data_IF_118421558728
#
_entry.id   IF_118421558728
#
_cell.length_a   1.000
_cell.length_b   1.000
_cell.length_c   1.000
_cell.angle_alpha   90.00
_cell.angle_beta   90.00
_cell.angle_gamma   90.00
#
_symmetry.space_group_name_H-M   'P 1'
#
loop_
_entity.id
_entity.type
_entity.pdbx_description
1 polymer ?
#
# COMPACT_ATOMS: atom_id res chain seq x y z
N UNK A 1 22.03 -5.37 2.45
CA UNK A 1 21.85 -6.88 1.37
C UNK A 1 20.17 -6.59 1.42
N UNK A 2 19.31 -6.66 0.56
CA UNK A 2 17.90 -6.87 0.46
C UNK A 2 17.83 -8.39 0.61
N UNK A 3 16.64 -9.19 1.43
CA UNK A 3 16.70 -10.24 1.43
C UNK A 3 15.57 -10.39 0.43
N UNK A 4 15.39 -11.19 -0.56
CA UNK A 4 14.77 -11.86 -1.64
C UNK A 4 13.57 -12.27 -0.89
N UNK A 5 12.64 -11.55 -0.49
CA UNK A 5 11.23 -12.20 0.14
C UNK A 5 10.77 -13.36 -1.10
N UNK A 6 11.23 -14.46 -0.70
CA UNK A 6 10.08 -15.83 -1.63
C UNK A 6 8.65 -15.47 -1.88
N UNK A 7 8.01 -14.79 -2.62
CA UNK A 7 6.37 -14.29 -2.56
C UNK A 7 5.92 -15.41 -2.48
N UNK A 8 5.90 -16.34 -1.04
CA UNK A 8 4.80 -16.75 -0.92
C UNK A 8 3.42 -15.65 -0.55
N UNK A 9 2.43 -15.57 -1.49
CA UNK A 9 1.38 -15.05 -1.31
C UNK A 9 0.55 -14.80 0.39
N UNK A 10 -0.54 -14.15 1.09
CA UNK A 10 -1.08 -14.28 2.01
C UNK A 10 -2.21 -15.82 2.10
N UNK A 11 -2.05 -16.32 3.41
CA UNK A 11 -2.93 -17.41 3.65
C UNK A 11 -4.07 -18.01 2.85
N UNK A 12 -4.61 -16.65 2.61
CA UNK A 12 -5.95 -16.62 1.76
C UNK A 12 -5.35 -16.81 0.37
N UNK A 13 -4.54 -16.40 -0.50
CA UNK A 13 -3.76 -16.44 -1.76
C UNK A 13 -3.46 -18.12 -1.80
N UNK A 14 -2.68 -18.77 -0.49
CA UNK A 14 -2.47 -20.25 -0.74
C UNK A 14 -3.63 -21.40 -0.93
N UNK A 15 -4.78 -20.80 -0.04
CA UNK A 15 -5.40 -21.73 0.29
C UNK A 15 -6.43 -21.50 -1.50
N UNK A 16 -6.70 -20.58 -2.01
CA UNK A 16 -7.47 -20.11 -3.20
C UNK A 16 -6.72 -21.07 -4.12
N UNK A 17 -5.65 -20.59 -4.43
CA UNK A 17 -4.47 -21.42 -5.67
C UNK A 17 -4.44 -22.85 -5.68
N UNK A 18 -4.59 -23.85 -4.07
CA UNK A 18 -4.00 -25.01 -4.15
C UNK A 18 -5.95 -25.57 -4.06
N UNK A 19 -6.86 -24.97 -3.52
CA UNK A 19 -8.00 -25.01 -4.07
C UNK A 19 -8.35 -25.15 -5.30
N UNK A 20 -7.85 -24.48 -6.75
CA UNK A 20 -8.18 -24.27 -7.50
C UNK A 20 -7.24 -25.47 -8.12
N UNK A 21 -5.96 -25.47 -7.72
CA UNK A 21 -5.03 -26.32 -8.85
C UNK A 21 -5.72 -28.17 -8.27
N UNK A 22 -5.96 -28.53 -7.47
CA UNK A 22 -6.63 -29.47 -6.86
C UNK A 22 -8.50 -30.04 -7.63
N UNK A 23 -9.15 -28.49 -7.93
CA UNK A 23 -10.01 -28.74 -9.13
C UNK A 23 -9.95 -29.02 -10.72
N UNK A 24 -8.63 -28.32 -10.92
CA UNK A 24 -8.65 -28.55 -12.41
C UNK A 24 -8.07 -30.09 -12.36
N UNK A 25 -6.99 -30.65 -11.27
CA UNK A 25 -6.60 -32.06 -11.20
C UNK A 25 -7.53 -32.91 -11.23
N UNK A 26 -8.90 -32.82 -10.59
CA UNK A 26 -9.97 -33.33 -10.51
C UNK A 26 -10.65 -33.50 -11.75
N UNK A 27 -10.56 -32.43 -12.62
CA UNK A 27 -11.69 -31.86 -13.64
C UNK A 27 -11.12 -32.99 -14.67
N UNK A 28 -9.47 -32.82 -15.29
CA UNK A 28 -8.26 -33.55 -15.83
C UNK A 28 -8.85 -35.02 -15.76
N UNK A 29 -8.71 -35.44 -14.45
CA UNK A 29 -8.67 -36.92 -14.44
C UNK A 29 -10.00 -37.35 -14.06
N UNK A 30 -11.20 -36.75 -14.08
CA UNK A 30 -12.64 -37.00 -14.72
C UNK A 30 -12.84 -38.15 -14.62
N UNK A 31 -12.01 -38.23 -16.67
CA UNK A 31 -12.70 -39.53 -16.56
C UNK A 31 -11.21 -40.02 -16.74
N UNK A 32 -12.19 -41.70 -16.95
CA UNK A 32 -11.14 -42.94 -16.46
C UNK A 32 -10.45 -43.60 -18.05
N UNK A 33 -9.11 -44.55 -18.12
CA UNK A 33 -8.99 -45.18 -18.95
C UNK A 33 -10.17 -45.92 -19.14
N UNK A 34 -10.85 -46.43 -18.46
CA UNK A 34 -11.75 -47.43 -19.35
C UNK A 34 -13.03 -46.56 -19.95
N UNK A 35 -13.25 -45.38 -19.55
CA UNK A 35 -14.39 -44.44 -20.23
C UNK A 35 -13.84 -44.05 -21.78
N UNK A 36 -12.30 -44.17 -22.00
CA UNK A 36 -11.64 -44.15 -23.14
C UNK A 36 -11.66 -45.52 -23.85
N UNK A 37 -11.72 -46.68 -23.54
CA UNK A 37 -11.17 -47.65 -24.25
C UNK A 37 -12.58 -48.16 -24.32
N UNK A 38 -13.83 -47.54 -23.97
CA UNK A 38 -14.99 -47.73 -24.32
C UNK A 38 -15.16 -47.38 -25.70
N UNK A 39 -15.02 -46.40 -25.30
CA UNK A 39 -15.21 -45.20 -26.69
C UNK A 39 -13.97 -45.51 -28.18
N UNK A 40 -13.08 -46.31 -27.66
CA UNK A 40 -11.62 -46.85 -28.70
C UNK A 40 -11.30 -48.35 -28.73
N UNK A 41 -12.37 -49.04 -28.39
CA UNK A 41 -12.34 -50.39 -27.98
C UNK A 41 -11.64 -51.30 -28.83
N UNK A 42 -11.35 -51.42 -30.83
CA UNK A 42 -10.43 -52.13 -31.40
C UNK A 42 -9.02 -51.41 -31.39
N UNK A 43 -8.86 -50.27 -30.61
CA UNK A 43 -7.41 -49.90 -30.79
C UNK A 43 -7.06 -49.72 -29.58
N UNK A 44 -7.51 -49.45 -28.37
CA UNK A 44 -6.87 -50.33 -27.26
C UNK A 44 -6.89 -51.58 -26.89
N UNK A 45 -7.57 -52.68 -27.72
CA UNK A 45 -7.11 -54.04 -28.38
C UNK A 45 -5.78 -53.99 -28.70
N UNK A 46 -5.81 -53.28 -30.01
CA UNK A 46 -4.43 -53.97 -30.85
C UNK A 46 -3.18 -53.41 -30.40
N UNK A 47 -3.29 -51.79 -29.15
CA UNK A 47 -1.99 -51.26 -28.92
C UNK A 47 -2.41 -50.65 -27.45
N UNK A 48 -2.36 -51.32 -26.36
CA UNK A 48 -2.57 -51.02 -25.25
C UNK A 48 -1.73 -49.93 -24.57
N UNK A 49 -1.03 -49.82 -25.06
CA UNK A 49 0.50 -49.33 -24.09
C UNK A 49 0.57 -47.67 -25.20
N UNK A 50 0.35 -47.45 -26.18
CA UNK A 50 0.11 -46.62 -27.14
C UNK A 50 -0.89 -46.13 -26.49
N UNK A 51 -2.39 -46.25 -26.28
CA UNK A 51 -3.68 -45.61 -26.10
C UNK A 51 -3.28 -45.13 -24.39
N UNK A 52 -2.35 -46.47 -23.30
CA UNK A 52 -2.63 -45.53 -22.24
C UNK A 52 -1.40 -44.22 -22.09
N UNK A 53 -0.70 -44.03 -22.98
CA UNK A 53 0.46 -42.73 -23.00
C UNK A 53 -0.73 -41.77 -24.01
N UNK A 54 -1.26 -42.20 -25.07
CA UNK A 54 -2.11 -40.68 -25.51
C UNK A 54 -3.06 -40.45 -24.10
N UNK A 55 -3.96 -40.72 -23.73
CA UNK A 55 -4.82 -40.67 -22.86
C UNK A 55 -4.07 -39.89 -21.51
N UNK A 56 -2.89 -40.62 -21.01
CA UNK A 56 -2.11 -39.71 -20.04
C UNK A 56 -1.42 -38.38 -20.31
N UNK A 57 -1.28 -38.26 -21.73
CA UNK A 57 -0.58 -37.45 -22.27
C UNK A 57 -1.93 -36.30 -23.00
N UNK A 58 -2.83 -36.79 -22.91
CA UNK A 58 -3.72 -35.46 -22.92
C UNK A 58 -4.76 -35.12 -21.73
N UNK A 59 -4.50 -35.83 -20.89
CA UNK A 59 -5.24 -35.47 -19.47
C UNK A 59 -4.08 -34.17 -18.71
N UNK A 60 -2.62 -34.47 -19.03
CA UNK A 60 -1.57 -33.95 -18.62
C UNK A 60 -2.00 -32.63 -19.45
N UNK A 61 -1.74 -32.82 -20.26
CA UNK A 61 -2.15 -31.23 -21.63
C UNK A 61 -3.14 -30.61 -21.02
N UNK A 62 -4.33 -31.13 -20.92
CA UNK A 62 -5.82 -30.53 -19.95
C UNK A 62 -5.62 -29.47 -19.24
N UNK A 63 -4.48 -30.45 -18.02
CA UNK A 63 -4.35 -29.68 -16.74
C UNK A 63 -3.05 -28.82 -17.06
N UNK A 64 -2.04 -28.88 -17.52
CA UNK A 64 -1.42 -27.27 -18.30
C UNK A 64 -1.53 -26.50 -18.62
N UNK A 65 -2.94 -26.53 -19.93
CA UNK A 65 -3.53 -25.68 -20.87
C UNK A 65 -4.72 -24.40 -19.71
N UNK A 66 -5.23 -25.45 -18.79
CA UNK A 66 -6.00 -24.85 -18.31
C UNK A 66 -5.37 -23.95 -16.78
N UNK A 67 -4.31 -24.46 -15.86
CA UNK A 67 -3.17 -23.94 -15.88
C UNK A 67 -2.50 -22.88 -15.71
N UNK A 68 -1.94 -22.76 -17.26
CA UNK A 68 -1.67 -21.76 -17.74
C UNK A 68 -2.45 -20.52 -18.34
N UNK A 69 -3.41 -21.15 -18.79
CA UNK A 69 -4.80 -20.09 -18.57
C UNK A 69 -5.34 -18.68 -17.60
N UNK A 70 -5.24 -19.92 -16.51
CA UNK A 70 -5.80 -19.47 -15.16
C UNK A 70 -4.70 -18.51 -14.43
N UNK A 71 -3.04 -18.90 -15.11
CA UNK A 71 -2.38 -17.99 -14.49
C UNK A 71 -2.20 -16.73 -15.42
N UNK A 72 -2.43 -16.31 -16.57
CA UNK A 72 -2.46 -15.39 -17.44
C UNK A 72 -3.66 -14.36 -16.93
N UNK A 73 -4.81 -15.09 -17.05
CA UNK A 73 -6.22 -14.16 -15.73
C UNK A 73 -5.70 -14.03 -14.90
N UNK A 74 -4.51 -14.21 -13.73
CA UNK A 74 -3.90 -13.90 -12.66
C UNK A 74 -3.32 -12.67 -12.61
N UNK A 75 -2.41 -13.03 -13.69
CA UNK A 75 -1.08 -11.53 -14.34
C UNK A 75 -2.23 -10.46 -14.80
N UNK A 76 -3.34 -10.61 -15.04
CA UNK A 76 -3.94 -9.83 -16.36
C UNK A 76 -4.23 -8.80 -15.41
N UNK A 77 -5.18 -9.48 -14.19
CA UNK A 77 -6.31 -8.78 -13.04
C UNK A 77 -5.49 -8.56 -11.86
N UNK A 78 -4.14 -8.69 -11.79
CA UNK A 78 -3.28 -9.05 -10.47
C UNK A 78 -4.19 -9.45 -8.99
N UNK A 79 -4.48 -10.76 -9.68
CA UNK A 79 -5.36 -11.20 -8.63
C UNK A 79 -4.44 -11.60 -7.11
N UNK A 80 -3.49 -11.89 -7.32
CA UNK A 80 -2.82 -12.26 -6.60
C UNK A 80 -2.22 -11.10 -5.37
N UNK A 81 -2.15 -9.58 -5.46
CA UNK A 81 -2.37 -8.70 -5.16
C UNK A 81 -3.29 -8.51 -4.08
N UNK A 82 -4.25 -8.38 -5.01
CA UNK A 82 -6.19 -8.04 -4.59
C UNK A 82 -6.35 -9.38 -3.61
N UNK A 83 -6.21 -10.42 -3.69
CA UNK A 83 -6.28 -11.43 -2.20
C UNK A 83 -5.53 -11.18 -1.44
N UNK A 84 -4.15 -10.62 -1.63
CA UNK A 84 -3.31 -10.25 -0.97
C UNK A 84 -3.47 -9.28 0.27
N UNK A 85 -4.57 -7.93 -0.52
CA UNK A 85 -4.77 -6.70 0.18
C UNK A 85 -6.30 -7.20 0.78
N UNK A 86 -6.97 -7.93 0.37
CA UNK A 86 -8.16 -8.25 1.15
C UNK A 86 -8.10 -8.82 2.57
N UNK A 87 -6.81 -9.96 2.05
CA UNK A 87 -6.26 -10.32 3.22
C UNK A 87 -5.67 -9.18 4.36
N UNK A 88 -5.18 -8.55 4.31
CA UNK A 88 -4.56 -7.70 5.17
C UNK A 88 -5.95 -6.78 5.87
N UNK A 89 -6.68 -6.07 4.96
CA UNK A 89 -7.76 -5.47 5.34
C UNK A 89 -8.76 -6.19 6.21
N UNK A 90 -9.18 -7.72 5.98
CA UNK A 90 -9.80 -8.32 6.90
C UNK A 90 -9.13 -8.60 8.19
N UNK A 91 -7.75 -9.09 8.22
CA UNK A 91 -6.51 -9.13 9.46
C UNK A 91 -6.74 -8.30 10.74
N UNK A 92 -6.70 -6.55 9.92
CA UNK A 92 -6.94 -5.52 10.29
C UNK A 92 -8.20 -5.25 11.23
N UNK A 93 -9.37 -5.55 10.53
CA UNK A 93 -10.39 -5.44 10.82
C UNK A 93 -10.64 -6.29 12.01
N UNK A 94 -10.37 -7.65 12.16
CA UNK A 94 -10.57 -8.77 12.88
C UNK A 94 -9.70 -8.17 14.35
N UNK A 95 -8.44 -7.69 13.76
CA UNK A 95 -7.90 -7.21 15.22
C UNK A 95 -8.57 -6.07 15.52
N UNK A 96 -8.92 -5.05 15.08
CA UNK A 96 -9.59 -3.70 15.32
C UNK A 96 -10.94 -4.69 16.14
N UNK A 97 -11.43 -5.39 15.94
CA UNK A 97 -12.76 -6.23 16.72
C UNK A 97 -12.17 -6.40 17.85
N UNK A 98 -11.13 -7.04 18.20
CA UNK A 98 -10.43 -7.63 19.07
C UNK A 98 -10.32 -6.76 20.48
N UNK A 99 -9.76 -5.23 19.62
CA UNK A 99 -9.39 -4.16 20.38
C UNK A 99 -10.71 -3.63 21.02
N UNK A 100 -11.71 -3.45 20.36
CA UNK A 100 -12.80 -2.92 21.09
C UNK A 100 -13.02 -1.29 20.29
N UNK A 101 -12.14 -1.19 19.02
CA UNK A 101 -12.08 -0.24 18.67
C UNK A 101 -12.92 0.07 17.29
N UNK A 102 -13.99 0.94 17.53
CA UNK A 102 -15.64 1.51 16.71
C UNK A 102 -14.91 2.18 15.86
N UNK A 103 -14.31 1.83 14.78
CA UNK A 103 -13.80 3.39 13.78
C UNK A 103 -14.79 4.12 13.17
N UNK A 104 -14.82 4.96 12.83
CA UNK A 104 -15.73 5.78 12.78
C UNK A 104 -15.74 5.22 10.45
N UNK A 105 -14.55 4.21 9.81
CA UNK A 105 -14.85 4.18 9.09
C UNK A 105 -15.17 2.80 8.78
N UNK A 106 -16.73 2.55 8.55
CA UNK A 106 -17.51 1.51 8.31
C UNK A 106 -18.55 1.38 7.37
N UNK A 107 -18.11 0.78 6.57
CA UNK A 107 -18.57 0.89 5.31
C UNK A 107 -20.69 0.69 5.31
N UNK A 108 -21.20 1.80 4.32
CA UNK A 108 -22.61 1.91 4.36
C UNK A 108 -23.11 1.19 2.83
N UNK A 109 -24.25 0.87 2.66
CA UNK A 109 -24.93 0.47 1.24
C UNK A 109 -24.92 2.14 1.11
N UNK A 110 -25.66 2.94 1.93
CA UNK A 110 -26.18 4.39 0.78
C UNK A 110 -25.03 5.36 1.86
N UNK A 111 -24.01 5.11 1.20
CA UNK A 111 -22.77 6.14 1.38
C UNK A 111 -22.74 6.86 0.54
N UNK A 112 -23.32 8.08 0.28
CA UNK A 112 -23.02 9.18 -0.61
C UNK A 112 -21.38 9.84 -0.59
N UNK A 113 -21.41 9.78 -2.41
CA UNK A 113 -19.81 10.35 -3.10
C UNK A 113 -19.09 11.20 -2.25
N UNK A 114 -19.98 12.22 -1.91
CA UNK A 114 -19.31 13.34 -1.05
C UNK A 114 -18.61 12.88 0.43
N UNK A 115 -19.43 11.99 1.30
CA UNK A 115 -18.73 11.14 2.43
C UNK A 115 -17.64 10.40 1.98
N UNK A 116 -17.61 9.80 0.74
CA UNK A 116 -16.39 8.93 0.66
C UNK A 116 -15.53 9.59 0.31
N UNK A 117 -15.57 10.89 -0.48
CA UNK A 117 -14.45 11.35 -0.88
C UNK A 117 -13.96 12.28 0.31
N UNK A 118 -14.57 12.37 1.41
CA UNK A 118 -14.26 13.25 2.45
C UNK A 118 -13.15 12.57 3.54
N UNK A 119 -13.99 11.08 3.43
CA UNK A 119 -13.36 10.17 4.55
C UNK A 119 -11.77 9.43 3.69
N UNK A 120 -11.28 9.34 2.83
CA UNK A 120 -10.03 9.72 2.02
C UNK A 120 -9.23 10.82 2.39
N UNK A 121 -10.00 12.32 2.09
CA UNK A 121 -9.49 13.40 1.67
C UNK A 121 -8.90 13.99 3.32
N UNK A 122 -10.32 13.89 4.12
CA UNK A 122 -9.68 14.60 5.82
C UNK A 122 -8.58 14.23 6.36
N UNK A 123 -8.36 12.88 6.23
CA UNK A 123 -6.62 12.30 6.92
C UNK A 123 -5.28 13.22 6.22
N UNK A 124 -5.19 13.29 5.25
CA UNK A 124 -4.36 14.32 4.45
C UNK A 124 -4.45 15.26 4.35
N UNK A 125 -5.49 16.26 4.40
CA UNK A 125 -5.88 17.41 4.72
C UNK A 125 -5.33 18.00 6.28
N UNK A 126 -5.99 17.07 7.26
CA UNK A 126 -5.63 17.22 8.74
C UNK A 126 -4.03 17.47 8.76
N UNK A 127 -3.22 16.09 8.54
CA UNK A 127 -1.66 16.19 8.24
C UNK A 127 -0.95 17.03 7.29
N UNK A 128 -1.65 17.80 6.12
CA UNK A 128 -0.85 19.19 5.89
C UNK A 128 -1.28 20.37 6.82
N UNK A 129 -2.40 20.24 7.18
CA UNK A 129 -2.96 21.38 8.22
C UNK A 129 -1.72 21.49 9.69
N UNK A 130 -1.82 19.90 9.90
CA UNK A 130 -0.44 20.22 11.51
C UNK A 130 0.67 20.72 10.73
N UNK A 131 1.15 20.49 9.80
CA UNK A 131 2.68 20.85 9.07
C UNK A 131 2.84 22.27 8.78
N UNK A 132 1.38 23.04 8.08
CA UNK A 132 1.85 23.92 8.25
C UNK A 132 1.60 24.94 9.48
N UNK A 133 0.73 24.60 10.71
CA UNK A 133 1.14 25.23 11.81
C UNK A 133 2.01 25.22 12.76
N UNK A 134 2.76 23.98 11.95
CA UNK A 134 3.98 23.60 12.72
C UNK A 134 5.28 24.90 12.08
N UNK A 135 4.73 25.08 10.49
CA UNK A 135 5.93 26.46 10.02
C UNK A 135 5.55 27.27 10.69
N UNK A 136 4.22 27.41 10.55
CA UNK A 136 3.55 29.21 10.97
C UNK A 136 4.18 28.90 12.38
N UNK A 137 4.20 28.21 13.51
CA UNK A 137 4.56 28.71 14.67
C UNK A 137 6.18 28.89 14.50
N UNK A 138 7.07 27.86 13.88
CA UNK A 138 7.90 28.56 14.27
C UNK A 138 8.50 29.73 13.42
N UNK A 139 7.95 30.33 12.05
CA UNK A 139 8.03 31.72 11.60
C UNK A 139 7.77 33.01 12.68
N UNK A 140 6.49 32.48 13.31
CA UNK A 140 6.09 33.55 14.44
C UNK A 140 7.36 33.15 15.59
N UNK A 141 7.93 32.27 15.99
CA UNK A 141 8.87 32.20 16.92
C UNK A 141 10.20 32.78 16.18
N UNK A 142 10.97 32.84 15.24
CA UNK A 142 12.06 33.23 13.97
C UNK A 142 11.62 35.52 14.23
N UNK A 143 10.36 35.36 13.81
CA UNK A 143 10.17 36.24 13.69
C UNK A 143 10.28 37.51 15.46
N UNK A 144 9.90 37.05 16.25
CA UNK A 144 9.71 37.31 17.83
C UNK A 144 11.39 37.67 18.38
N UNK A 145 12.14 36.77 18.00
CA UNK A 145 13.72 37.03 17.84
C UNK A 145 14.13 37.86 16.88
N UNK A 146 13.81 37.48 15.90
CA UNK A 146 14.82 39.30 15.21
C UNK A 146 13.78 40.04 15.61
N UNK A 147 12.99 40.66 16.37
CA UNK A 147 12.68 41.68 16.56
C UNK A 147 12.54 41.65 18.37
N UNK A 148 13.02 41.32 18.52
CA UNK A 148 13.98 41.50 19.93
C UNK A 148 15.04 42.41 19.51
N UNK A 149 15.48 41.17 19.21
CA UNK A 149 17.46 41.81 18.53
C UNK A 149 17.08 43.07 17.34
N UNK A 150 16.16 43.53 16.71
CA UNK A 150 16.21 44.85 16.17
C UNK A 150 16.11 45.64 17.17
N UNK A 151 15.51 45.06 18.39
CA UNK A 151 15.10 46.50 19.30
C UNK A 151 16.41 46.25 20.20
N UNK A 152 16.91 45.54 20.36
CA UNK A 152 18.14 45.46 20.81
C UNK A 152 19.13 46.57 20.48
N UNK A 153 19.42 46.27 19.28
CA UNK A 153 20.30 46.92 18.36
C UNK A 153 20.48 48.37 18.26
N UNK A 154 18.49 48.64 18.02
CA UNK A 154 18.17 50.38 18.42
C UNK A 154 18.54 50.84 19.39
N UNK A 155 18.16 50.20 20.56
CA UNK A 155 18.67 50.91 21.90
C UNK A 155 20.29 50.70 22.06
N UNK A 156 21.55 50.05 21.65
CA UNK A 156 22.16 50.35 21.60
C UNK A 156 22.88 51.65 20.76
N UNK A 157 22.35 51.50 19.54
CA UNK A 157 22.42 52.56 18.62
C UNK A 157 22.46 53.95 19.16
N UNK A 158 21.25 54.24 19.48
CA UNK A 158 20.52 55.57 20.58
C UNK A 158 21.22 55.73 21.80
N UNK A 159 22.35 54.66 22.61
CA UNK A 159 23.28 55.07 23.38
C UNK A 159 24.23 55.71 22.93
N UNK A 160 24.78 54.81 21.84
CA UNK A 160 26.17 55.43 21.34
C UNK A 160 26.13 56.46 20.88
N UNK A 161 24.33 56.86 20.04
CA UNK A 161 24.55 58.17 19.66
C UNK A 161 24.35 59.50 20.66
N UNK A 162 23.65 58.87 21.85
CA UNK A 162 24.04 60.12 22.88
C UNK A 162 25.19 60.08 23.52
N UNK A 163 26.18 58.85 23.47
CA UNK A 163 27.60 59.09 24.06
C UNK A 163 28.31 60.18 23.12
N UNK A 164 28.29 59.53 21.59
CA UNK A 164 28.83 60.63 20.87
C UNK A 164 28.61 61.82 20.98
N UNK A 165 26.93 62.64 21.01
CA UNK A 165 26.40 63.66 21.06
C UNK A 165 27.14 64.58 22.25
N UNK A 166 27.47 63.72 23.27
CA UNK A 166 28.04 64.21 24.99
C UNK A 166 29.56 64.60 24.41
N UNK A 167 30.23 63.80 23.94
CA UNK A 167 31.60 63.64 23.58
C UNK A 167 31.85 65.32 22.41
N UNK A 168 31.03 65.19 21.29
CA UNK A 168 30.94 66.63 20.63
C UNK A 168 30.58 67.42 21.39
N UNK A 169 29.91 67.62 22.40
CA UNK A 169 29.14 68.94 23.42
C UNK A 169 30.47 69.46 23.94
N UNK A 170 31.46 68.77 24.92
CA UNK A 170 32.74 68.52 25.59
C UNK A 170 33.73 69.01 24.37
N UNK A 171 33.60 68.56 23.25
CA UNK A 171 34.56 68.84 22.09
C UNK A 171 34.68 70.83 21.71
N UNK A 172 33.30 71.07 21.48
CA UNK A 172 32.73 72.33 21.16
C UNK A 172 33.32 73.29 22.15
N UNK A 173 33.17 73.04 23.83
CA UNK A 173 33.36 73.55 24.77
C UNK A 173 35.12 74.35 24.82
N UNK A 174 35.89 73.85 24.47
CA UNK A 174 37.07 73.28 24.29
C UNK A 174 37.97 74.07 23.33
N UNK A 175 36.95 74.08 21.85
CA UNK A 175 37.40 75.28 20.74
C UNK A 175 36.50 76.67 21.04
N UNK A 176 35.92 77.06 21.95
CA UNK A 176 35.69 78.65 22.54
C UNK A 176 36.61 78.74 23.57
#
# INVERSE_FOLDING_TARGET
MSTATYNTGSKRWTHFHSALQLAIQRAANKWTYEDFAECFTLWCEEQPDGAKGIFSGVARHIENEITKNCEAIFSEYNVKQNIDILHAVVTEARARKQSGEIGNDIWKEDLEPRAAVRARALPLLEKEAEKLRATLAQMEQENLELQAQIQNNVNEREEIDAKTTELLDILDEVET
#
